data_IF_233485733013
#
_entry.id   IF_233485733013
#
_cell.length_a   1.000
_cell.length_b   1.000
_cell.length_c   1.000
_cell.angle_alpha   90.00
_cell.angle_beta   90.00
_cell.angle_gamma   90.00
#
_symmetry.space_group_name_H-M   'P 1'
#
loop_
_entity.id
_entity.type
_entity.pdbx_description
1 polymer ?
#
# COMPACT_ATOMS: atom_id res chain seq x y z
N UNK A 1 -10.78 14.55 -17.56
CA UNK A 1 -10.73 13.27 -16.98
C UNK A 1 -11.46 14.23 -15.85
N UNK A 2 -12.71 13.71 -15.18
CA UNK A 2 -13.72 13.91 -14.74
C UNK A 2 -13.19 13.78 -12.90
N UNK A 3 -13.41 14.97 -12.26
CA UNK A 3 -12.47 15.82 -11.16
C UNK A 3 -13.79 14.85 -10.12
N UNK A 4 -14.21 13.50 -10.16
CA UNK A 4 -15.09 13.08 -9.04
C UNK A 4 -14.40 12.83 -7.69
N UNK A 5 -14.53 14.36 -7.26
CA UNK A 5 -14.26 13.85 -5.71
C UNK A 5 -14.87 12.64 -5.15
N UNK A 6 -14.11 11.61 -4.27
CA UNK A 6 -14.71 10.63 -4.03
C UNK A 6 -15.89 10.83 -2.61
N UNK A 7 -17.15 10.83 -3.76
CA UNK A 7 -18.17 11.02 -2.73
C UNK A 7 -18.13 10.52 -1.61
N UNK A 8 -18.33 11.75 -0.41
CA UNK A 8 -17.91 11.10 1.24
C UNK A 8 -18.99 10.03 1.49
N UNK A 9 -18.00 9.06 2.18
CA UNK A 9 -19.06 7.54 3.11
C UNK A 9 -19.26 8.14 4.12
N UNK A 10 -20.79 8.72 4.49
CA UNK A 10 -21.04 9.10 6.11
C UNK A 10 -21.14 7.86 7.01
N UNK A 11 -20.81 6.61 6.49
CA UNK A 11 -20.50 5.35 7.56
C UNK A 11 -19.18 5.53 7.59
N UNK A 12 -18.21 6.29 7.47
CA UNK A 12 -16.47 5.97 7.86
C UNK A 12 -16.22 7.14 8.07
N UNK A 13 -15.33 7.31 9.28
CA UNK A 13 -14.75 8.65 9.69
C UNK A 13 -14.27 9.20 9.34
N UNK A 14 -12.83 8.19 8.06
CA UNK A 14 -11.89 8.50 7.64
C UNK A 14 -12.00 8.12 6.37
N UNK A 15 -11.11 8.85 5.54
CA UNK A 15 -11.41 8.72 3.85
C UNK A 15 -10.29 8.49 3.51
N UNK A 16 -9.07 8.69 4.40
CA UNK A 16 -7.35 7.89 4.24
C UNK A 16 -7.10 7.37 5.73
N UNK A 17 -6.41 6.28 5.86
CA UNK A 17 -5.71 5.83 7.13
C UNK A 17 -3.88 5.51 6.42
N UNK A 18 -2.86 6.63 7.11
CA UNK A 18 -1.87 6.12 6.94
C UNK A 18 -1.12 5.64 8.14
N UNK A 19 -1.07 3.80 7.81
CA UNK A 19 -0.86 2.91 8.83
C UNK A 19 0.98 2.56 8.34
N UNK A 20 1.81 3.20 9.57
CA UNK A 20 3.12 2.90 9.37
C UNK A 20 3.77 4.32 9.69
N UNK A 21 3.03 5.23 9.98
CA UNK A 21 3.50 6.77 9.21
C UNK A 21 4.95 7.11 10.03
N UNK A 22 5.41 6.28 11.40
CA UNK A 22 6.46 6.72 12.37
C UNK A 22 7.59 5.98 11.22
N UNK A 23 7.39 5.16 10.39
CA UNK A 23 8.59 4.32 9.29
C UNK A 23 9.18 5.88 8.67
N UNK A 24 10.35 5.41 7.85
CA UNK A 24 11.26 6.16 6.86
C UNK A 24 10.23 6.17 6.10
N UNK A 25 9.51 5.87 5.07
CA UNK A 25 8.75 5.77 3.86
C UNK A 25 7.14 6.35 4.59
N UNK A 26 6.60 5.80 5.91
CA UNK A 26 6.14 6.39 6.25
C UNK A 26 5.94 7.86 6.78
N UNK A 27 7.19 8.49 7.19
CA UNK A 27 7.00 10.08 7.40
C UNK A 27 6.86 10.72 6.12
N UNK A 28 7.57 10.26 4.56
CA UNK A 28 7.53 10.95 3.72
C UNK A 28 6.24 10.90 2.98
N UNK A 29 5.21 9.67 3.14
CA UNK A 29 4.11 9.84 2.48
C UNK A 29 3.43 11.08 3.33
N UNK A 30 3.35 11.01 4.89
CA UNK A 30 2.49 12.04 5.52
C UNK A 30 2.82 13.32 5.70
N UNK A 31 4.27 13.73 4.80
CA UNK A 31 4.57 15.36 4.64
C UNK A 31 3.75 15.27 3.70
N UNK A 32 3.79 14.30 2.28
CA UNK A 32 3.53 14.06 0.99
C UNK A 32 1.73 14.56 1.04
N UNK A 33 0.59 14.12 2.13
CA UNK A 33 -0.20 14.01 2.19
C UNK A 33 -0.56 15.60 2.95
N UNK A 34 0.23 16.16 3.52
CA UNK A 34 0.29 17.22 4.42
C UNK A 34 -0.02 18.33 3.32
N UNK A 35 0.77 18.25 2.38
CA UNK A 35 1.52 18.98 1.17
C UNK A 35 -0.44 19.24 0.20
N UNK A 36 -0.67 17.98 -0.22
CA UNK A 36 -1.15 17.43 -1.36
C UNK A 36 -2.54 17.25 -0.62
N UNK A 37 -2.90 16.57 0.23
CA UNK A 37 -4.14 16.51 0.69
C UNK A 37 -5.27 17.65 0.51
N UNK A 38 -6.88 17.35 -0.17
CA UNK A 38 -7.64 18.28 -0.40
C UNK A 38 -7.98 18.55 1.22
N UNK A 39 -8.18 19.78 1.22
CA UNK A 39 -8.43 20.29 2.99
C UNK A 39 -9.87 19.57 3.05
N UNK A 40 -10.15 19.33 2.55
CA UNK A 40 -11.79 18.51 3.05
C UNK A 40 -11.57 16.59 3.57
N UNK A 41 -10.22 16.54 3.07
CA UNK A 41 -10.03 15.26 3.39
C UNK A 41 -9.93 14.96 4.54
N UNK A 42 -10.53 13.80 5.34
CA UNK A 42 -10.38 13.69 6.80
C UNK A 42 -9.13 12.23 6.87
N UNK A 43 -8.38 12.48 7.38
CA UNK A 43 -7.09 11.33 7.46
C UNK A 43 -6.37 11.23 8.88
N UNK A 44 -5.97 9.96 9.12
CA UNK A 44 -5.59 9.74 10.22
C UNK A 44 -3.87 9.08 10.23
N UNK A 45 -3.09 9.10 10.64
CA UNK A 45 -1.80 8.72 11.20
C UNK A 45 -2.20 7.71 12.01
N UNK A 46 -1.79 6.18 11.94
CA UNK A 46 -1.67 4.58 12.51
C UNK A 46 -0.46 4.25 12.71
N UNK A 47 -0.37 3.94 13.69
CA UNK A 47 1.54 2.92 14.23
C UNK A 47 1.07 2.60 15.32
N UNK A 48 1.93 1.89 15.97
CA UNK A 48 1.89 1.01 17.27
C UNK A 48 2.36 1.98 18.80
N UNK A 49 3.05 3.24 18.50
CA UNK A 49 3.99 3.92 19.19
C UNK A 49 3.36 5.26 19.02
N UNK A 50 2.21 5.56 20.30
CA UNK A 50 1.49 6.80 20.15
C UNK A 50 2.24 8.44 20.52
N UNK A 51 3.09 8.40 21.25
CA UNK A 51 4.19 8.96 21.30
C UNK A 51 5.21 9.32 19.93
N UNK A 52 5.56 8.38 19.18
CA UNK A 52 5.98 8.43 17.66
C UNK A 52 4.83 9.32 16.53
N UNK A 53 3.60 8.93 17.10
CA UNK A 53 2.75 9.15 16.08
C UNK A 53 2.20 10.93 16.29
N UNK A 54 2.49 11.20 17.36
CA UNK A 54 2.75 12.16 17.91
C UNK A 54 3.66 13.24 17.63
N UNK A 55 4.65 12.77 17.43
CA UNK A 55 6.09 13.67 16.99
C UNK A 55 5.94 14.01 15.49
N UNK A 56 5.30 12.87 14.71
CA UNK A 56 5.26 13.21 13.08
C UNK A 56 3.77 14.43 12.93
N UNK A 57 3.05 14.11 13.63
CA UNK A 57 2.10 15.01 13.75
C UNK A 57 2.65 16.85 14.02
N UNK A 58 3.25 16.34 15.27
CA UNK A 58 3.76 18.16 15.65
C UNK A 58 4.55 18.51 14.79
N UNK A 59 5.40 18.09 14.42
CA UNK A 59 6.38 18.20 13.05
C UNK A 59 5.59 18.85 11.84
N UNK A 60 4.50 18.05 11.29
CA UNK A 60 3.07 18.44 10.58
C UNK A 60 2.70 19.78 10.64
N UNK A 61 2.32 19.96 11.83
CA UNK A 61 1.35 20.88 12.61
C UNK A 61 2.18 22.24 12.66
N UNK A 62 3.92 22.03 12.45
CA UNK A 62 4.47 23.23 12.49
C UNK A 62 4.74 24.05 11.19
N UNK A 63 4.54 23.24 10.36
CA UNK A 63 4.32 23.48 9.09
C UNK A 63 2.71 23.74 8.16
N UNK A 64 1.89 23.23 8.84
CA UNK A 64 0.69 23.22 8.31
C UNK A 64 0.25 23.11 9.69
N UNK A 65 -0.03 24.29 10.46
CA UNK A 65 -1.19 24.64 11.33
C UNK A 65 -2.92 23.71 12.15
N UNK A 66 -3.03 24.03 10.31
CA UNK A 66 -4.37 22.82 10.48
C UNK A 66 -4.71 21.52 10.91
N UNK A 67 -3.37 21.08 10.57
CA UNK A 67 -3.13 19.54 11.04
C UNK A 67 -2.38 19.12 12.84
N UNK A 68 -2.67 20.44 13.38
CA UNK A 68 -2.45 20.23 15.33
C UNK A 68 -3.59 19.24 15.81
N UNK A 69 -4.51 18.58 15.05
CA UNK A 69 -5.47 18.07 15.70
C UNK A 69 -5.79 16.54 14.86
N UNK A 70 -4.44 16.56 14.03
CA UNK A 70 -4.48 15.25 13.14
C UNK A 70 -5.53 14.16 14.25
N UNK A 71 -6.24 13.30 13.55
CA UNK A 71 -6.44 12.11 14.50
C UNK A 71 -5.21 11.13 14.23
N UNK A 72 -4.51 10.41 15.59
CA UNK A 72 -3.82 9.39 15.59
C UNK A 72 -4.67 7.90 16.21
N UNK A 73 -4.06 6.80 15.59
CA UNK A 73 -4.70 5.63 16.02
C UNK A 73 -3.61 4.98 16.32
N UNK A 74 -3.63 3.93 17.71
CA UNK A 74 -2.65 3.07 18.50
C UNK A 74 -2.75 1.94 17.45
N UNK A 75 -2.45 1.19 16.39
CA UNK A 75 -2.40 0.07 16.64
C UNK A 75 -1.50 -1.12 16.15
N UNK A 76 -1.26 -2.26 16.34
CA UNK A 76 -0.30 -2.95 16.29
C UNK A 76 -0.76 -3.98 14.82
N UNK A 77 0.58 -4.27 14.26
CA UNK A 77 0.43 -5.03 12.90
C UNK A 77 -0.26 -6.37 13.14
N UNK A 78 0.03 -6.83 14.26
CA UNK A 78 -0.47 -8.41 14.77
C UNK A 78 -2.06 -8.15 15.74
N UNK A 79 -2.58 -7.39 15.97
CA UNK A 79 -3.51 -7.27 16.52
C UNK A 79 -4.45 -7.33 15.59
N UNK A 80 -5.07 -8.61 14.89
CA UNK A 80 -6.23 -8.15 14.10
C UNK A 80 -7.72 -8.37 14.37
N UNK A 81 -8.56 -8.07 15.45
CA UNK A 81 -9.39 -7.47 15.72
C UNK A 81 -9.35 -6.13 15.77
N UNK A 82 -8.15 -5.29 16.38
CA UNK A 82 -7.95 -3.83 16.26
C UNK A 82 -7.40 -3.14 14.90
N UNK A 83 -7.30 -4.13 13.44
CA UNK A 83 -6.88 -3.52 12.26
C UNK A 83 -8.38 -4.03 11.26
N UNK A 84 -9.40 -5.14 11.59
CA UNK A 84 -10.42 -4.77 11.48
C UNK A 84 -11.42 -3.64 12.11
N UNK A 85 -11.36 -3.21 12.99
CA UNK A 85 -11.81 -2.13 13.34
C UNK A 85 -10.79 -0.81 12.47
N UNK A 86 -10.37 -0.83 12.73
CA UNK A 86 -9.19 0.41 11.95
C UNK A 86 -9.83 0.29 10.02
N UNK A 87 -9.99 -1.43 9.24
CA UNK A 87 -10.25 -1.29 8.14
C UNK A 87 -11.77 -0.74 7.75
N UNK A 88 -12.75 -0.97 8.62
CA UNK A 88 -14.32 -0.46 8.68
C UNK A 88 -14.07 0.63 9.25
N UNK A 89 -13.10 1.60 9.52
CA UNK A 89 -13.13 3.07 9.93
C UNK A 89 -12.57 3.80 8.68
N UNK A 90 -12.35 3.49 7.99
CA UNK A 90 -11.57 4.50 6.43
C UNK A 90 -12.19 3.74 5.07
N UNK A 91 -12.36 4.26 3.96
CA UNK A 91 -12.14 4.21 2.81
C UNK A 91 -11.16 3.38 2.49
N UNK A 92 -9.75 4.16 2.73
CA UNK A 92 -8.30 3.62 2.29
C UNK A 92 -7.59 3.47 3.63
N UNK A 93 -6.55 2.25 3.60
CA UNK A 93 -5.32 2.41 4.16
C UNK A 93 -4.37 1.95 3.24
N UNK A 94 -3.46 2.95 3.57
CA UNK A 94 -2.10 3.51 2.86
C UNK A 94 -1.01 2.57 3.94
N UNK A 95 -0.23 1.70 3.52
CA UNK A 95 0.26 1.27 5.07
C UNK A 95 1.83 1.08 4.34
N UNK A 96 2.72 1.22 4.96
CA UNK A 96 3.96 1.45 4.63
C UNK A 96 4.52 0.39 5.88
N UNK A 97 4.38 -0.64 6.38
CA UNK A 97 4.63 -1.62 7.48
C UNK A 97 4.77 -3.18 7.00
N UNK A 98 6.55 -2.54 6.62
CA UNK A 98 6.95 -3.98 6.67
C UNK A 98 8.39 -4.57 7.30
N UNK A 99 8.82 -5.81 7.29
CA UNK A 99 8.72 -6.76 6.19
C UNK A 99 7.01 -6.95 5.84
N UNK A 100 6.15 -7.54 4.92
CA UNK A 100 5.12 -7.51 4.59
C UNK A 100 4.47 -8.78 4.96
N UNK A 101 6.08 -10.24 4.67
CA UNK A 101 5.87 -11.34 4.50
C UNK A 101 5.30 -11.79 5.99
N UNK A 102 5.85 -10.70 6.93
CA UNK A 102 5.35 -11.39 8.19
C UNK A 102 4.73 -10.34 9.02
N UNK A 103 4.17 -8.86 8.20
CA UNK A 103 3.40 -8.24 9.13
C UNK A 103 2.41 -7.47 8.29
N UNK A 104 2.29 -7.93 6.91
CA UNK A 104 1.29 -7.23 5.90
C UNK A 104 -0.17 -8.37 5.64
N UNK A 105 0.22 -9.83 6.17
CA UNK A 105 -1.38 -10.12 5.89
C UNK A 105 -1.90 -10.05 6.83
N UNK A 106 -1.88 -9.75 7.79
CA UNK A 106 -3.56 -9.16 8.68
C UNK A 106 -4.31 -8.15 8.63
N UNK A 107 -3.52 -6.85 7.85
CA UNK A 107 -4.13 -6.00 7.42
C UNK A 107 -4.82 -6.18 6.16
N UNK A 108 -4.05 -6.58 5.60
CA UNK A 108 -4.79 -7.68 3.88
C UNK A 108 -6.20 -7.89 4.14
N UNK A 109 -6.26 -9.47 5.45
CA UNK A 109 -7.11 -9.75 5.77
C UNK A 109 -8.45 -8.83 5.61
N UNK A 110 -7.99 -7.81 7.19
CA UNK A 110 -9.03 -7.05 7.35
C UNK A 110 -9.83 -6.13 6.28
N UNK A 111 -8.87 -5.59 5.34
CA UNK A 111 -9.43 -4.06 4.17
C UNK A 111 -10.36 -5.56 3.29
N UNK A 112 -9.68 -6.73 3.50
CA UNK A 112 -10.67 -7.66 2.58
C UNK A 112 -11.91 -8.00 2.85
N UNK A 113 -11.97 -8.24 4.44
CA UNK A 113 -13.09 -8.64 5.10
C UNK A 113 -14.21 -7.26 5.16
N UNK A 114 -13.18 -5.77 5.13
CA UNK A 114 -14.37 -4.80 5.56
C UNK A 114 -15.27 -3.93 4.62
N UNK A 115 -14.25 -4.79 3.08
CA UNK A 115 -14.52 -3.66 2.01
C UNK A 115 -13.60 -2.69 1.75
N UNK A 116 -12.78 -2.46 2.13
CA UNK A 116 -11.95 -1.19 2.52
C UNK A 116 -10.16 -1.64 1.57
N UNK A 117 -10.39 0.05 0.65
CA UNK A 117 -9.09 -0.48 -0.03
C UNK A 117 -7.73 -0.21 0.79
N UNK A 118 -6.86 -1.07 0.16
CA UNK A 118 -5.61 -1.35 0.37
C UNK A 118 -4.83 -0.91 -0.18
N UNK A 119 -3.49 -0.14 0.12
CA UNK A 119 -2.32 0.55 -0.68
C UNK A 119 -1.53 0.01 0.34
N UNK A 120 -0.41 -1.03 -0.69
CA UNK A 120 1.15 -0.86 0.24
C UNK A 120 2.09 -0.76 -1.43
N UNK A 121 3.51 -0.51 -0.27
CA UNK A 121 4.57 -0.68 -1.35
C UNK A 121 5.21 -1.84 -1.36
N UNK A 122 4.91 -2.95 -1.16
CA UNK A 122 5.60 -3.66 -1.19
C UNK A 122 6.79 -4.46 -2.20
N UNK A 123 7.49 -4.80 -2.06
CA UNK A 123 9.02 -5.38 -3.00
C UNK A 123 9.33 -6.78 -2.84
N UNK A 124 7.98 -7.41 -2.11
CA UNK A 124 8.28 -9.07 -2.14
C UNK A 124 7.13 -10.31 -2.85
N UNK A 125 7.15 -10.48 -3.74
CA UNK A 125 6.12 -11.17 -4.74
C UNK A 125 5.73 -12.29 -4.26
N UNK A 126 6.74 -12.90 -3.07
CA UNK A 126 5.73 -13.88 -2.56
C UNK A 126 4.57 -13.17 -1.99
N UNK A 127 5.15 -12.21 -0.95
CA UNK A 127 3.86 -11.73 -0.49
C UNK A 127 2.34 -11.52 -1.40
N UNK A 128 2.63 -10.86 -2.51
CA UNK A 128 1.56 -10.22 -3.44
C UNK A 128 1.13 -11.60 -4.07
N UNK A 129 1.88 -12.58 -4.15
CA UNK A 129 1.04 -14.24 -4.85
C UNK A 129 0.13 -14.64 -3.79
N UNK A 130 0.74 -14.78 -2.85
CA UNK A 130 0.16 -15.26 -1.30
C UNK A 130 -1.00 -14.79 -0.97
N UNK A 131 -1.20 -13.09 -0.83
CA UNK A 131 -2.48 -12.46 -0.31
C UNK A 131 -3.61 -12.55 -1.64
N UNK A 132 -3.41 -12.85 -2.54
CA UNK A 132 -4.38 -12.77 -4.30
C UNK A 132 -4.69 -14.63 -3.64
N UNK A 133 -3.81 -15.75 -3.66
CA UNK A 133 -4.26 -16.42 -3.03
C UNK A 133 -5.29 -16.69 -1.62
N UNK A 134 -5.37 -15.72 -0.99
CA UNK A 134 -5.53 -15.93 0.01
C UNK A 134 -6.97 -15.10 0.18
N UNK A 135 -7.11 -14.02 -0.18
CA UNK A 135 -7.99 -12.75 -0.04
C UNK A 135 -8.74 -12.36 -1.04
N UNK A 136 -8.46 -12.54 -2.77
CA UNK A 136 -8.68 -11.95 -3.35
C UNK A 136 -10.14 -12.46 -3.83
N UNK A 137 -10.79 -13.64 -3.53
CA UNK A 137 -12.03 -13.98 -3.59
C UNK A 137 -12.80 -13.22 -2.82
N UNK A 138 -12.59 -12.69 -1.27
CA UNK A 138 -12.71 -12.15 -0.68
C UNK A 138 -13.38 -10.94 -1.11
N UNK A 139 -12.09 -9.87 -1.32
CA UNK A 139 -11.97 -8.50 -2.04
C UNK A 139 -13.20 -8.67 -2.66
N UNK A 140 -12.93 -9.57 -3.77
CA UNK A 140 -13.92 -9.18 -4.40
C UNK A 140 -15.48 -9.29 -4.68
N UNK A 141 -15.90 -10.07 -3.24
CA UNK A 141 -17.12 -9.84 -2.69
C UNK A 141 -17.60 -9.10 -2.22
N UNK A 142 -16.80 -8.61 -1.29
CA UNK A 142 -16.89 -7.22 -0.57
C UNK A 142 -16.43 -5.66 -1.36
N UNK A 143 -16.03 -5.81 -2.26
CA UNK A 143 -15.97 -4.63 -3.01
C UNK A 143 -14.63 -3.87 -2.87
N UNK A 144 -13.78 -4.89 -1.76
CA UNK A 144 -12.35 -3.94 -1.69
C UNK A 144 -11.48 -4.53 -2.80
N UNK A 145 -10.58 -3.21 -2.90
CA UNK A 145 -9.16 -3.13 -3.89
C UNK A 145 -8.06 -3.39 -3.11
N UNK A 146 -7.15 -4.34 -3.55
CA UNK A 146 -6.24 -4.50 -3.05
C UNK A 146 -5.18 -4.46 -4.00
N UNK A 147 -4.14 -2.83 -3.40
CA UNK A 147 -3.40 -2.47 -4.62
C UNK A 147 -1.80 -2.79 -4.11
N UNK A 148 -1.04 -3.65 -4.49
CA UNK A 148 0.27 -4.08 -3.84
C UNK A 148 1.16 -3.03 -5.04
N UNK A 149 2.69 -2.88 -4.18
CA UNK A 149 3.61 -2.84 -5.22
C UNK A 149 3.18 -1.08 -5.68
N UNK A 150 2.63 -0.63 -4.66
CA UNK A 150 2.97 0.91 -5.34
C UNK A 150 4.17 1.94 -4.70
N UNK A 151 4.96 1.21 -5.24
CA UNK A 151 6.27 2.25 -4.73
C UNK A 151 7.38 2.43 -6.33
N UNK A 152 8.51 2.82 -5.39
CA UNK A 152 9.70 3.58 -6.83
C UNK A 152 9.83 2.05 -7.52
N UNK A 153 9.74 0.74 -6.46
CA UNK A 153 10.35 -0.71 -7.45
C UNK A 153 9.31 -0.90 -8.65
N UNK A 154 8.17 -0.59 -8.58
CA UNK A 154 7.14 -1.12 -9.98
C UNK A 154 6.27 0.10 -10.25
N UNK A 155 6.19 1.12 -9.80
CA UNK A 155 5.67 2.03 -10.60
C UNK A 155 6.40 2.70 -11.71
N UNK A 156 7.44 3.03 -11.87
CA UNK A 156 8.37 3.54 -12.91
C UNK A 156 8.45 2.21 -14.34
N UNK A 157 8.38 1.00 -13.48
CA UNK A 157 8.52 0.00 -15.15
C UNK A 157 6.90 0.00 -15.24
N UNK A 158 6.01 -0.31 -14.91
CA UNK A 158 4.64 -0.34 -14.98
C UNK A 158 3.95 1.26 -15.69
N UNK A 159 4.27 2.03 -15.21
CA UNK A 159 3.78 3.74 -16.18
C UNK A 159 4.49 3.25 -17.28
N UNK A 160 6.05 3.35 -17.33
CA UNK A 160 6.91 3.37 -18.55
C UNK A 160 6.42 1.66 -19.87
N UNK A 161 5.43 1.19 -19.11
CA UNK A 161 4.84 0.32 -19.86
C UNK A 161 4.05 0.50 -21.01
N UNK A 162 2.82 1.00 -19.67
CA UNK A 162 1.93 1.45 -19.99
C UNK A 162 1.85 2.74 -21.25
N UNK A 163 2.72 3.35 -20.96
CA UNK A 163 3.00 4.45 -22.08
C UNK A 163 4.05 4.56 -23.37
N UNK A 164 4.76 3.35 -23.18
CA UNK A 164 5.13 2.93 -24.59
C UNK A 164 3.91 2.07 -25.28
N UNK A 165 3.35 1.54 -24.77
CA UNK A 165 2.29 0.93 -25.94
C UNK A 165 0.83 1.51 -25.71
N UNK A 166 1.01 2.48 -25.57
CA UNK A 166 -0.37 3.80 -25.72
C UNK A 166 0.05 4.74 -26.95
N UNK A 167 1.73 4.74 -26.65
CA UNK A 167 1.87 5.51 -28.20
C UNK A 167 2.59 4.61 -29.34
N UNK A 168 2.70 3.44 -29.05
CA UNK A 168 2.75 2.15 -30.23
C UNK A 168 1.40 1.58 -30.63
N UNK A 169 0.70 2.09 -29.78
CA UNK A 169 -0.63 1.55 -30.24
C UNK A 169 -1.26 0.08 -30.63
N UNK A 170 -2.97 0.14 -30.87
CA UNK A 170 -2.79 -1.55 -31.11
C UNK A 170 -2.37 -2.47 -32.04
N UNK A 171 -1.96 -1.57 -32.96
CA UNK A 171 -1.10 -2.29 -34.11
C UNK A 171 0.11 -2.48 -34.05
N UNK A 172 0.83 -2.43 -33.12
CA UNK A 172 2.33 -2.98 -32.64
C UNK A 172 2.57 -4.27 -32.59
N UNK A 173 1.96 -5.25 -32.98
CA UNK A 173 1.89 -7.03 -32.38
C UNK A 173 2.42 -6.65 -31.21
N UNK A 174 3.53 -8.11 -30.97
CA UNK A 174 3.89 -8.30 -30.03
C UNK A 174 5.09 -7.76 -29.51
N UNK A 175 5.55 -6.89 -28.31
CA UNK A 175 6.22 -6.09 -28.06
C UNK A 175 7.30 -6.60 -26.51
N UNK A 176 8.60 -6.69 -26.98
CA UNK A 176 9.60 -6.97 -25.81
C UNK A 176 10.01 -5.61 -25.20
N UNK A 177 9.72 -5.12 -23.99
CA UNK A 177 10.07 -3.85 -23.44
C UNK A 177 11.69 -4.11 -21.70
N UNK A 178 12.57 -3.87 -22.63
CA UNK A 178 13.79 -3.86 -21.25
C UNK A 178 14.00 -2.85 -20.66
N UNK A 179 13.24 -2.43 -19.50
CA UNK A 179 13.66 -1.04 -18.59
C UNK A 179 14.97 -1.16 -17.75
N UNK A 180 15.63 -0.66 -17.51
CA UNK A 180 17.31 0.22 -17.11
C UNK A 180 17.00 1.12 -15.89
N UNK A 181 17.69 0.79 -14.91
CA UNK A 181 17.64 1.87 -13.47
C UNK A 181 18.48 2.09 -13.18
N UNK A 182 19.42 3.32 -13.11
CA UNK A 182 20.40 3.91 -12.20
C UNK A 182 20.03 4.56 -11.23
N UNK A 183 20.28 4.03 -9.89
CA UNK A 183 19.85 4.76 -8.80
C UNK A 183 21.52 4.87 -7.60
N UNK A 184 21.67 6.06 -6.85
CA UNK A 184 22.25 6.38 -6.69
C UNK A 184 21.93 6.52 -4.82
N UNK A 185 20.37 5.74 -4.49
CA UNK A 185 20.02 5.54 -3.13
C UNK A 185 20.45 4.39 -2.36
N UNK A 186 20.31 4.86 -0.90
CA UNK A 186 20.61 3.80 0.44
C UNK A 186 19.22 3.02 0.55
N UNK A 187 19.36 1.64 0.88
CA UNK A 187 18.57 1.20 1.18
C UNK A 187 18.00 1.39 2.39
N UNK A 188 16.28 1.70 2.77
CA UNK A 188 15.90 1.48 4.35
C UNK A 188 15.96 0.41 4.65
N UNK A 189 16.24 0.41 6.10
CA UNK A 189 16.06 -0.85 6.77
C UNK A 189 14.84 -1.81 6.76
N UNK A 190 14.16 -1.35 6.43
CA UNK A 190 12.68 -2.52 5.88
C UNK A 190 12.98 -3.32 4.64
N UNK A 191 13.17 -2.24 3.56
CA UNK A 191 14.12 -2.80 2.50
C UNK A 191 15.24 -3.42 2.09
N UNK A 192 15.84 -3.60 3.45
CA UNK A 192 17.17 -4.53 3.69
C UNK A 192 16.71 -5.53 3.89
N UNK A 193 16.12 -5.22 4.96
CA UNK A 193 14.82 -6.79 5.54
C UNK A 193 14.59 -7.66 4.61
N UNK A 194 13.54 -6.63 3.58
CA UNK A 194 12.57 -8.04 2.77
C UNK A 194 13.57 -8.21 2.02
N UNK A 195 14.95 -7.59 1.60
CA UNK A 195 15.63 -8.43 0.38
C UNK A 195 16.17 -10.07 0.96
N UNK A 196 16.71 -9.26 2.24
CA UNK A 196 17.50 -10.79 3.26
C UNK A 196 16.70 -12.05 2.73
N UNK A 197 15.21 -11.86 3.36
CA UNK A 197 14.03 -12.27 3.22
C UNK A 197 13.85 -13.20 2.28
N UNK A 198 13.69 -12.60 0.93
CA UNK A 198 13.48 -13.16 -0.24
C UNK A 198 14.76 -14.09 -0.86
N UNK A 199 15.69 -13.71 -0.72
CA UNK A 199 16.89 -14.38 -1.18
C UNK A 199 16.93 -15.93 0.19
N UNK A 200 16.09 -16.06 1.15
CA UNK A 200 16.22 -16.88 2.14
C UNK A 200 15.00 -18.03 1.75
N UNK A 201 14.14 -17.64 0.81
CA UNK A 201 13.06 -17.92 0.64
C UNK A 201 12.36 -18.87 -0.64
N UNK A 202 13.72 -18.95 -1.32
CA UNK A 202 13.57 -18.91 -3.33
C UNK A 202 12.61 -20.08 -3.28
N UNK A 203 12.23 -21.60 -2.49
CA UNK A 203 11.26 -22.54 -2.70
C UNK A 203 9.81 -22.18 -2.75
N UNK A 204 9.97 -21.33 -1.57
CA UNK A 204 8.67 -20.90 -1.15
C UNK A 204 7.73 -19.30 -2.34
N UNK A 205 8.65 -18.53 -2.57
CA UNK A 205 8.40 -17.99 -3.61
C UNK A 205 8.24 -18.31 -5.35
N UNK A 206 8.89 -19.69 -5.47
CA UNK A 206 8.22 -20.19 -6.53
C UNK A 206 7.15 -21.34 -6.60
N UNK A 207 6.65 -21.45 -5.35
CA UNK A 207 6.14 -22.63 -5.51
C UNK A 207 4.41 -21.18 -4.98
N UNK A 208 4.70 -20.25 -4.56
CA UNK A 208 3.51 -19.36 -4.32
C UNK A 208 3.19 -18.79 -5.84
N UNK A 209 4.41 -18.40 -6.99
CA UNK A 209 4.14 -17.80 -8.22
C UNK A 209 3.48 -18.59 -9.46
N UNK A 210 3.95 -20.46 -8.37
CA UNK A 210 3.55 -21.17 -10.04
C UNK A 210 1.83 -21.48 -9.34
N UNK A 211 1.58 -21.16 -8.03
CA UNK A 211 0.06 -21.57 -7.47
C UNK A 211 -1.00 -20.02 -8.12
N UNK A 212 -0.44 -19.09 -8.20
CA UNK A 212 -0.29 -17.61 -8.76
C UNK A 212 -1.19 -18.08 -10.17
N UNK A 213 -0.27 -18.41 -10.96
CA UNK A 213 -0.21 -18.72 -12.07
C UNK A 213 -1.67 -19.28 -12.65
N UNK A 214 -1.16 -20.55 -11.69
CA UNK A 214 -2.74 -21.64 -12.16
C UNK A 214 -4.32 -21.07 -11.89
N UNK A 215 -4.23 -19.91 -10.60
CA UNK A 215 -5.14 -19.64 -9.97
C UNK A 215 -5.92 -18.09 -11.10
N UNK A 216 -4.79 -17.43 -11.96
CA UNK A 216 -4.92 -16.11 -12.67
C UNK A 216 -4.14 -16.63 -14.02
N UNK A 217 -4.68 -17.47 -15.24
CA UNK A 217 -4.05 -17.24 -15.94
C UNK A 217 -4.02 -16.32 -16.60
N UNK A 218 -2.75 -15.90 -17.89
CA UNK A 218 -2.63 -15.19 -18.74
C UNK A 218 -3.61 -14.82 -19.36
N UNK A 219 -4.18 -13.47 -19.52
CA UNK A 219 -5.46 -13.16 -20.77
C UNK A 219 -4.81 -13.41 -22.19
N UNK A 220 -6.09 -13.86 -22.69
CA UNK A 220 -5.75 -14.99 -24.19
C UNK A 220 -5.45 -13.96 -25.28
#
# INVERSE_FOLDING_TARGET
MSDATPEADPGKPYDLVLFGATGFTGSLVADYLADHAPAAARWALAGRSESKLRAVRDKLAARHPHLKDLPLITVEATDRPALLRLAESTRVVITTVGPYLTHGEPLVAACAEAGCDYVDLTGEPEFVDAMYLKHHARAVETGARLVHACGFDSIPADLGVLYTMRELGPQSGPVRIQGFIRSNGTFSGGTLASAVTAMSRPGAMARAAKARRAAQPLPA
#
